data_IF_711953494697
#
_entry.id   IF_711953494697
#
_cell.length_a   1.000
_cell.length_b   1.000
_cell.length_c   1.000
_cell.angle_alpha   90.00
_cell.angle_beta   90.00
_cell.angle_gamma   90.00
#
_symmetry.space_group_name_H-M   'P 1'
#
loop_
_entity.id
_entity.type
_entity.pdbx_description
1 polymer ?
#
# COMPACT_ATOMS: atom_id res chain seq x y z
N UNK A 1 -6.19 -3.27 22.43
CA UNK A 1 -6.47 -2.06 21.01
C UNK A 1 -6.36 -2.91 19.84
N UNK A 2 -5.07 -3.49 19.48
CA UNK A 2 -4.89 -4.68 18.57
C UNK A 2 -5.58 -5.70 18.16
N UNK A 3 -5.96 -6.39 19.62
CA UNK A 3 -7.25 -7.78 19.29
C UNK A 3 -7.86 -7.29 18.88
N UNK A 4 -8.93 -6.14 19.39
CA UNK A 4 -10.42 -5.77 18.78
C UNK A 4 -10.39 -5.13 17.54
N UNK A 5 -9.29 -4.55 17.08
CA UNK A 5 -8.91 -4.15 15.70
C UNK A 5 -8.67 -5.61 14.53
N UNK A 6 -8.20 -6.60 15.63
CA UNK A 6 -7.82 -7.70 14.59
C UNK A 6 -9.34 -8.92 14.55
N UNK A 7 -9.78 -8.58 15.58
CA UNK A 7 -11.42 -9.09 15.62
C UNK A 7 -12.28 -8.41 14.20
N UNK A 8 -12.25 -7.23 14.05
CA UNK A 8 -13.17 -6.37 13.34
C UNK A 8 -12.59 -7.03 11.81
N UNK A 9 -11.26 -6.61 11.72
CA UNK A 9 -11.03 -7.81 10.16
C UNK A 9 -10.99 -8.74 9.78
N UNK A 10 -11.40 -9.81 10.57
CA UNK A 10 -11.68 -11.02 10.72
C UNK A 10 -13.38 -11.02 10.27
N UNK A 11 -14.02 -10.35 11.35
CA UNK A 11 -15.73 -10.48 11.02
C UNK A 11 -15.64 -9.91 9.52
N UNK A 12 -14.93 -9.16 9.58
CA UNK A 12 -15.57 -8.23 7.86
C UNK A 12 -14.79 -8.71 6.90
N UNK A 13 -13.75 -9.17 7.09
CA UNK A 13 -13.48 -10.16 5.59
C UNK A 13 -14.17 -11.58 5.62
N UNK A 14 -14.66 -12.16 6.97
CA UNK A 14 -15.59 -13.24 6.63
C UNK A 14 -16.66 -12.86 6.50
N UNK A 15 -17.41 -12.14 6.63
CA UNK A 15 -18.65 -11.33 6.05
C UNK A 15 -18.47 -11.14 4.18
N UNK A 16 -17.49 -11.06 3.82
CA UNK A 16 -17.25 -10.37 2.15
C UNK A 16 -16.88 -12.17 2.05
N UNK A 17 -16.20 -12.85 2.24
CA UNK A 17 -16.40 -14.31 1.62
C UNK A 17 -17.48 -14.52 1.54
N UNK A 18 -18.18 -14.79 2.77
CA UNK A 18 -19.79 -15.25 2.70
C UNK A 18 -20.59 -14.55 1.94
N UNK A 19 -21.11 -13.23 1.76
CA UNK A 19 -21.28 -12.37 0.42
C UNK A 19 -20.77 -12.88 -0.82
N UNK A 20 -19.75 -13.29 -1.40
CA UNK A 20 -19.52 -13.24 -2.55
C UNK A 20 -20.06 -14.57 -2.39
N UNK A 21 -19.94 -15.75 -1.58
CA UNK A 21 -20.50 -17.30 -1.67
C UNK A 21 -21.93 -17.58 -1.71
N UNK A 22 -22.52 -16.51 -1.70
CA UNK A 22 -24.21 -16.18 -0.90
C UNK A 22 -24.99 -15.83 -2.86
N UNK A 23 -23.56 -14.73 -3.23
CA UNK A 23 -23.80 -14.18 -4.66
C UNK A 23 -24.31 -15.23 -5.58
N UNK A 24 -23.81 -16.50 -5.26
CA UNK A 24 -23.31 -17.73 -6.54
C UNK A 24 -22.25 -17.48 -7.38
N UNK A 25 -21.71 -16.33 -7.19
CA UNK A 25 -20.38 -15.52 -7.79
C UNK A 25 -19.25 -16.77 -7.71
N UNK A 26 -18.69 -16.95 -6.53
CA UNK A 26 -17.08 -17.92 -6.50
C UNK A 26 -17.85 -18.78 -5.36
N UNK A 27 -17.04 -19.64 -5.51
CA UNK A 27 -17.05 -21.12 -4.26
C UNK A 27 -16.37 -20.68 -3.38
N UNK A 28 -17.00 -21.06 -1.91
CA UNK A 28 -16.38 -20.37 -0.92
C UNK A 28 -14.78 -21.22 -0.59
N UNK A 29 -14.45 -21.98 -1.68
CA UNK A 29 -12.76 -22.85 -1.55
C UNK A 29 -11.97 -21.50 -2.58
N UNK A 30 -13.11 -20.92 -3.52
CA UNK A 30 -12.18 -19.70 -3.84
C UNK A 30 -11.31 -18.72 -3.04
N UNK A 31 -12.69 -18.10 -1.64
CA UNK A 31 -12.15 -17.69 -1.09
C UNK A 31 -11.41 -17.70 0.10
N UNK A 32 -11.30 -18.65 0.62
CA UNK A 32 -10.03 -19.91 1.01
C UNK A 32 -9.06 -19.97 0.42
N UNK A 33 -9.02 -20.13 -0.74
CA UNK A 33 -7.79 -19.94 -1.89
C UNK A 33 -7.04 -18.78 -1.77
N UNK A 34 -7.76 -17.87 -1.30
CA UNK A 34 -7.17 -16.39 -1.19
C UNK A 34 -6.54 -16.24 -0.02
N UNK A 35 -6.45 -17.24 0.35
CA UNK A 35 -5.39 -16.65 2.34
C UNK A 35 -4.15 -16.91 2.15
N UNK A 36 -4.04 -17.80 1.26
CA UNK A 36 -2.00 -18.28 0.87
C UNK A 36 -1.52 -16.95 -0.20
N UNK A 37 -2.20 -16.84 -1.09
CA UNK A 37 -1.98 -15.27 -1.71
C UNK A 37 -1.63 -14.13 -0.63
N UNK A 38 -3.09 -13.57 -0.21
CA UNK A 38 -2.75 -12.90 0.72
C UNK A 38 -1.51 -12.72 1.39
N UNK A 39 -1.66 -14.20 2.46
CA UNK A 39 -0.37 -14.12 3.54
C UNK A 39 0.94 -13.58 2.34
N UNK A 40 1.50 -14.53 1.23
CA UNK A 40 2.33 -14.04 0.32
C UNK A 40 2.94 -12.68 0.01
N UNK A 41 1.49 -12.00 -0.40
CA UNK A 41 1.68 -11.20 -0.43
C UNK A 41 2.09 -10.05 0.84
N UNK A 42 1.37 -10.48 2.27
CA UNK A 42 1.98 -9.95 3.82
C UNK A 42 3.62 -10.04 3.84
N UNK A 43 4.06 -10.95 3.44
CA UNK A 43 5.27 -11.49 3.53
C UNK A 43 6.21 -10.76 2.91
N UNK A 44 5.70 -9.96 1.34
CA UNK A 44 6.66 -9.75 0.60
C UNK A 44 6.87 -8.10 0.97
N UNK A 45 5.58 -7.47 1.53
CA UNK A 45 5.12 -6.37 1.80
C UNK A 45 6.40 -5.86 3.03
N UNK A 46 6.03 -6.92 4.39
CA UNK A 46 6.57 -6.63 5.70
C UNK A 46 8.42 -7.08 5.59
N UNK A 47 8.84 -7.96 4.57
CA UNK A 47 10.14 -8.50 4.96
C UNK A 47 11.01 -7.55 3.54
N UNK A 48 10.55 -7.45 2.27
CA UNK A 48 10.67 -6.79 1.09
C UNK A 48 10.67 -5.52 1.00
N UNK A 49 9.54 -4.81 1.22
CA UNK A 49 8.93 -3.35 0.94
C UNK A 49 9.01 -2.49 2.33
N UNK A 50 8.41 -3.20 3.33
CA UNK A 50 8.78 -2.33 4.97
C UNK A 50 10.15 -2.28 5.16
N UNK A 51 10.38 -3.75 5.20
CA UNK A 51 11.55 -4.23 5.85
C UNK A 51 12.20 -4.18 7.03
N UNK A 52 10.64 -4.37 7.63
CA UNK A 52 10.49 -4.28 9.47
C UNK A 52 11.41 -4.64 10.49
N UNK A 53 12.00 -6.20 9.83
CA UNK A 53 13.08 -6.96 10.85
C UNK A 53 14.39 -5.68 11.10
N UNK A 54 15.10 -5.29 9.82
CA UNK A 54 15.61 -3.93 9.46
C UNK A 54 15.53 -2.90 10.13
N UNK A 55 14.15 -2.30 10.34
CA UNK A 55 13.90 -1.04 11.04
C UNK A 55 14.40 -1.61 12.54
N UNK A 56 13.91 -2.71 12.99
CA UNK A 56 14.13 -3.11 14.15
C UNK A 56 15.31 -3.38 14.72
N UNK A 57 16.14 -3.56 13.93
CA UNK A 57 17.48 -3.48 14.51
C UNK A 57 17.92 -2.70 14.58
N UNK A 58 18.02 -1.64 13.12
CA UNK A 58 18.32 -0.43 13.63
C UNK A 58 18.25 0.56 14.59
N UNK A 59 16.70 0.14 15.33
CA UNK A 59 16.26 0.85 16.75
C UNK A 59 17.03 0.60 17.50
N UNK A 60 17.29 -1.18 17.55
CA UNK A 60 17.99 -1.59 18.91
C UNK A 60 19.08 -1.23 18.43
N UNK A 61 19.63 -0.70 17.86
CA UNK A 61 21.38 -0.24 17.41
C UNK A 61 21.41 1.19 18.03
N UNK A 62 20.02 1.84 18.47
CA UNK A 62 20.63 3.05 18.22
C UNK A 62 20.36 4.12 17.20
N UNK A 63 19.16 4.35 16.87
CA UNK A 63 18.76 5.28 15.80
C UNK A 63 19.46 7.12 15.76
N UNK A 64 20.23 6.74 14.90
CA UNK A 64 20.72 8.19 14.75
C UNK A 64 19.79 9.75 14.57
N UNK A 65 18.50 9.45 14.32
CA UNK A 65 17.56 10.22 14.51
C UNK A 65 16.07 9.16 14.82
N UNK A 66 15.26 10.57 14.86
CA UNK A 66 13.70 10.21 15.66
C UNK A 66 13.02 9.30 14.08
N UNK A 67 12.76 8.56 13.51
CA UNK A 67 12.25 8.26 12.36
C UNK A 67 10.55 9.16 12.56
N UNK A 68 9.74 9.29 11.31
CA UNK A 68 8.83 9.99 11.31
C UNK A 68 7.67 9.25 12.11
N UNK A 69 6.71 9.84 13.15
CA UNK A 69 5.83 9.01 13.86
C UNK A 69 4.18 8.84 13.08
N UNK A 70 4.40 7.27 12.86
CA UNK A 70 3.30 6.49 12.19
C UNK A 70 3.41 6.95 10.75
N UNK A 71 5.24 6.88 10.30
CA UNK A 71 4.93 6.89 8.65
C UNK A 71 4.39 5.46 8.38
N UNK A 72 4.19 4.25 8.72
CA UNK A 72 3.76 2.97 8.16
C UNK A 72 2.41 3.55 7.89
N UNK A 73 1.53 4.30 8.97
CA UNK A 73 0.30 4.37 8.96
C UNK A 73 -0.33 5.58 7.40
N UNK A 74 1.17 6.29 7.37
CA UNK A 74 1.07 7.16 5.92
C UNK A 74 1.29 6.36 4.67
N UNK A 75 1.87 5.64 4.80
CA UNK A 75 2.51 4.86 3.70
C UNK A 75 1.68 3.83 3.05
N UNK A 76 0.57 3.35 3.97
CA UNK A 76 -0.12 2.50 4.14
C UNK A 76 -1.88 3.42 3.35
N UNK A 77 -1.68 4.74 3.67
CA UNK A 77 -2.86 5.18 3.27
C UNK A 77 -2.45 6.17 2.26
N UNK A 78 -1.52 5.85 1.60
CA UNK A 78 -0.76 6.60 0.16
C UNK A 78 -1.10 5.56 -0.75
N UNK A 79 -0.76 4.01 -0.12
CA UNK A 79 -1.02 2.77 -1.05
C UNK A 79 -2.22 2.15 -1.36
N UNK A 80 -3.29 2.74 -0.35
CA UNK A 80 -4.90 2.46 -0.56
C UNK A 80 -5.16 3.13 -1.53
N UNK A 81 -5.35 4.37 -1.87
CA UNK A 81 -5.89 5.02 -3.26
C UNK A 81 -5.36 4.32 -4.49
N UNK A 82 -4.33 4.31 -4.53
CA UNK A 82 -3.39 3.26 -5.47
C UNK A 82 -4.11 2.38 -5.83
N UNK A 83 -3.94 1.13 -4.50
CA UNK A 83 -4.80 -0.07 -4.84
C UNK A 83 -5.87 0.24 -5.48
N UNK A 84 -7.21 0.97 -4.90
CA UNK A 84 -8.50 1.50 -5.32
C UNK A 84 -8.43 1.73 -6.62
N UNK A 85 -7.31 2.72 -7.38
CA UNK A 85 -7.55 3.05 -8.72
C UNK A 85 -7.14 2.45 -9.60
N UNK A 86 -6.18 1.04 -8.95
CA UNK A 86 -5.94 0.18 -9.69
C UNK A 86 -6.91 -0.73 -9.97
N UNK A 87 -8.08 -1.19 -9.26
CA UNK A 87 -9.06 -1.40 -8.94
C UNK A 87 -9.76 -1.10 -10.33
N UNK A 88 -10.20 -0.39 -10.43
CA UNK A 88 -11.08 1.53 -11.05
C UNK A 88 -10.29 0.80 -12.59
N UNK A 89 -9.14 1.04 -12.60
CA UNK A 89 -8.49 0.42 -13.85
C UNK A 89 -9.27 -0.61 -14.55
N UNK A 90 -9.07 -2.05 -13.87
CA UNK A 90 -9.20 -2.83 -14.13
C UNK A 90 -10.80 -3.48 -14.09
N UNK A 91 -11.66 -2.80 -13.73
CA UNK A 91 -13.06 -2.70 -13.47
C UNK A 91 -13.33 -1.99 -15.07
N UNK A 92 -12.87 -0.96 -14.79
CA UNK A 92 -13.60 0.08 -16.36
C UNK A 92 -12.63 -0.63 -17.39
N UNK A 93 -11.79 -1.05 -17.79
CA UNK A 93 -11.36 -2.19 -18.99
C UNK A 93 -11.96 -3.44 -19.09
N UNK A 94 -12.33 -4.30 -17.79
CA UNK A 94 -13.23 -5.52 -18.20
C UNK A 94 -14.50 -4.73 -18.31
N UNK A 95 -15.28 -3.84 -18.24
CA UNK A 95 -16.45 -3.28 -18.46
C UNK A 95 -16.60 -3.29 -20.50
N UNK A 96 -15.18 -2.15 -21.04
CA UNK A 96 -15.19 -2.19 -22.43
C UNK A 96 -15.27 -3.63 -23.06
N UNK A 97 -14.75 -5.02 -22.34
CA UNK A 97 -14.59 -6.33 -23.25
C UNK A 97 -16.18 -6.85 -23.09
N UNK A 98 -16.64 -6.85 -22.24
CA UNK A 98 -18.29 -7.45 -21.78
C UNK A 98 -19.16 -6.28 -22.48
N UNK A 99 -19.24 -5.49 -23.02
CA UNK A 99 -20.19 -4.22 -23.72
C UNK A 99 -21.28 -3.55 -23.13
N UNK A 100 -22.11 -4.27 -21.76
CA UNK A 100 -22.59 -4.26 -21.06
C UNK A 100 -23.06 -2.87 -20.45
N UNK A 101 -21.66 -1.88 -20.28
CA UNK A 101 -22.56 -0.63 -19.51
C UNK A 101 -21.05 0.39 -19.92
N UNK A 102 -21.09 1.56 -20.78
CA UNK A 102 -19.93 2.31 -21.06
C UNK A 102 -19.82 3.29 -20.42
N UNK A 103 -20.70 3.64 -19.04
CA UNK A 103 -20.46 4.46 -18.06
C UNK A 103 -19.23 4.39 -17.59
N UNK A 104 -19.01 2.80 -17.17
CA UNK A 104 -17.42 2.10 -16.24
C UNK A 104 -16.41 2.99 -17.05
N UNK A 105 -16.22 3.06 -18.21
CA UNK A 105 -15.21 3.07 -19.03
C UNK A 105 -14.70 4.76 -17.95
N UNK A 106 -15.81 5.48 -17.54
CA UNK A 106 -15.13 6.92 -16.73
C UNK A 106 -14.38 6.66 -15.55
N UNK A 107 -15.13 5.33 -14.95
CA UNK A 107 -13.58 4.78 -14.02
C UNK A 107 -12.58 4.45 -14.29
N UNK A 108 -12.44 4.04 -15.38
CA UNK A 108 -10.63 4.35 -15.63
C UNK A 108 -10.30 5.46 -15.61
N UNK A 109 -10.43 6.32 -16.23
CA UNK A 109 -9.66 7.38 -16.65
C UNK A 109 -9.46 8.47 -14.81
N UNK A 110 -10.74 8.03 -13.95
CA UNK A 110 -10.60 8.75 -12.67
C UNK A 110 -9.64 7.18 -11.77
N UNK A 111 -9.94 5.97 -12.24
CA UNK A 111 -8.66 5.07 -11.34
C UNK A 111 -7.12 5.58 -12.04
N UNK A 112 -6.88 5.92 -13.33
CA UNK A 112 -5.73 6.90 -13.84
C UNK A 112 -4.83 7.58 -13.09
N UNK A 113 -6.12 8.92 -12.54
CA UNK A 113 -5.78 9.92 -12.68
C UNK A 113 -5.76 9.47 -11.43
N UNK A 114 -6.13 8.90 -10.07
CA UNK A 114 -6.02 8.58 -8.48
C UNK A 114 -4.30 7.94 -8.62
N UNK A 115 -4.10 6.82 -9.61
CA UNK A 115 -2.59 5.85 -9.64
C UNK A 115 -1.60 7.10 -9.70
N UNK A 116 -1.74 8.24 -11.31
CA UNK A 116 -0.51 8.72 -11.00
C UNK A 116 -0.80 9.91 -10.76
N UNK A 117 -2.03 10.58 -9.62
CA UNK A 117 -1.36 11.53 -8.61
C UNK A 117 -0.77 11.05 -7.28
N UNK A 118 -1.22 10.07 -6.71
CA UNK A 118 -0.74 9.33 -5.90
C UNK A 118 0.56 8.41 -5.57
N UNK A 119 1.10 7.68 -6.76
CA UNK A 119 2.27 7.23 -6.92
C UNK A 119 3.13 8.14 -6.69
N UNK A 120 3.75 9.23 -7.66
CA UNK A 120 4.64 9.85 -7.33
C UNK A 120 5.14 10.40 -5.64
N UNK A 121 4.18 10.69 -5.09
CA UNK A 121 4.03 10.65 -3.77
C UNK A 121 3.91 9.87 -2.74
N UNK A 122 3.93 8.77 -3.19
CA UNK A 122 4.30 7.12 -2.59
C UNK A 122 5.85 6.91 -2.95
N UNK A 123 6.38 7.06 -4.05
CA UNK A 123 7.69 6.79 -4.06
C UNK A 123 8.74 7.90 -3.32
N UNK A 124 8.65 9.38 -3.57
CA UNK A 124 9.08 10.14 -2.91
C UNK A 124 9.12 9.94 -1.05
N UNK A 125 7.76 10.18 -0.52
CA UNK A 125 8.18 9.27 0.82
C UNK A 125 8.64 8.30 1.15
N UNK A 126 8.82 7.04 -0.08
CA UNK A 126 9.43 5.93 0.29
C UNK A 126 11.03 5.70 0.10
N UNK A 127 11.21 6.70 -0.26
CA UNK A 127 13.27 7.11 -0.74
C UNK A 127 13.31 8.13 0.67
N UNK A 128 12.46 9.15 1.17
CA UNK A 128 12.50 10.10 2.12
C UNK A 128 13.27 8.79 3.67
N UNK A 129 12.36 8.09 3.57
CA UNK A 129 12.03 7.05 4.72
C UNK A 129 13.88 6.37 4.63
N UNK A 130 13.73 5.36 3.47
CA UNK A 130 14.84 4.69 3.51
C UNK A 130 16.13 5.55 3.59
N UNK A 131 16.31 6.93 3.04
CA UNK A 131 17.45 7.08 3.34
C UNK A 131 17.77 7.42 4.52
N UNK A 132 16.52 8.18 5.06
CA UNK A 132 16.61 7.88 6.70
C UNK A 132 16.72 6.94 7.97
N UNK A 133 16.31 5.71 7.17
CA UNK A 133 16.89 4.54 7.72
C UNK A 133 18.10 3.91 7.55
N UNK A 134 18.67 4.36 6.55
CA UNK A 134 20.33 3.97 5.70
C UNK A 134 20.85 4.71 6.34
N UNK A 135 20.74 5.96 6.84
CA UNK A 135 21.87 6.96 7.40
C UNK A 135 23.07 7.47 6.92
N UNK A 136 22.67 8.05 5.77
CA UNK A 136 23.24 8.63 4.66
C UNK A 136 22.84 10.10 4.63
N UNK A 137 23.91 10.64 4.74
CA UNK A 137 23.56 12.50 5.12
C UNK A 137 23.23 12.71 3.34
N UNK A 138 22.38 13.61 3.83
CA UNK A 138 21.81 14.50 2.12
C UNK A 138 23.36 15.52 2.75
N UNK A 139 24.37 15.33 2.13
CA UNK A 139 25.57 16.00 2.01
C UNK A 139 25.25 17.77 1.48
N UNK A 140 25.40 18.56 2.04
CA UNK A 140 24.66 19.99 1.25
C UNK A 140 26.06 19.98 0.89
N UNK A 141 25.91 20.06 -0.64
CA UNK A 141 26.42 21.02 -1.91
C UNK A 141 25.62 22.13 -1.99
N UNK A 142 25.99 23.17 -1.82
CA UNK A 142 26.83 23.93 -1.15
C UNK A 142 27.08 25.54 -1.47
N UNK A 143 26.22 26.45 -0.97
CA UNK A 143 26.05 26.99 -0.61
C UNK A 143 26.03 28.46 0.53
N UNK A 144 27.47 28.54 1.17
CA UNK A 144 28.01 29.33 1.70
C UNK A 144 29.70 30.17 1.95
N UNK A 145 29.84 30.97 1.51
CA UNK A 145 31.03 31.54 1.94
C UNK A 145 32.50 31.22 0.68
N UNK A 146 33.04 32.25 0.12
CA UNK A 146 33.78 32.44 -0.23
C UNK A 146 34.13 33.93 -0.14
N UNK A 147 34.45 34.61 0.70
CA UNK A 147 35.11 35.56 1.70
C UNK A 147 36.34 35.82 1.33
N UNK A 148 37.03 36.34 0.57
CA UNK A 148 38.02 36.66 0.50
C UNK A 148 38.72 37.74 -0.03
#
# INVERSE_FOLDING_TARGET
MAVIWGLIVILSTGLMGIGRAVSASHWLTDSLGMILPTWAVLHLLFFHLLKVPLQLECFMKKLRGPLPRFWELKFCGLCLPILLGSMFIILGFRSLRFQETPWLLSLTLIGVLMVSFFWPRMKSFYLQVFQQIQGHPVQDEGETKADG
#
